data_IF_216140275432
#
_entry.id   IF_216140275432
#
_cell.length_a   1.000
_cell.length_b   1.000
_cell.length_c   1.000
_cell.angle_alpha   90.00
_cell.angle_beta   90.00
_cell.angle_gamma   90.00
#
_symmetry.space_group_name_H-M   'P 1'
#
loop_
_entity.id
_entity.type
_entity.pdbx_description
1 polymer ?
#
# COMPACT_ATOMS: atom_id res chain seq x y z
N UNK A 1 9.15 -24.98 10.63
CA UNK A 1 9.42 -25.70 9.01
C UNK A 1 9.26 -27.73 9.16
N UNK A 2 8.25 -27.97 8.25
CA UNK A 2 7.64 -29.32 8.26
C UNK A 2 8.67 -30.00 7.17
N UNK A 3 9.02 -31.24 7.59
CA UNK A 3 9.91 -32.13 6.74
C UNK A 3 8.61 -32.37 6.09
N UNK A 4 9.07 -32.35 4.35
CA UNK A 4 8.48 -32.52 3.38
C UNK A 4 8.02 -34.08 3.05
N UNK A 5 8.03 -35.19 3.98
CA UNK A 5 7.88 -36.95 4.18
C UNK A 5 6.85 -36.79 5.40
N UNK A 6 6.16 -35.43 6.12
CA UNK A 6 5.85 -35.66 7.13
C UNK A 6 4.45 -35.81 6.74
N UNK A 7 3.54 -36.87 7.18
CA UNK A 7 2.06 -37.29 7.18
C UNK A 7 1.66 -36.85 8.32
N UNK A 8 0.53 -36.00 7.96
CA UNK A 8 -0.46 -34.85 8.83
C UNK A 8 -1.42 -36.03 9.32
N UNK A 9 -1.86 -36.75 8.47
CA UNK A 9 -2.75 -37.71 8.98
C UNK A 9 -2.61 -39.29 9.65
N UNK A 10 -3.25 -39.63 10.34
CA UNK A 10 -2.86 -41.23 11.24
C UNK A 10 -3.30 -42.34 10.26
N UNK A 11 -3.37 -43.71 10.66
CA UNK A 11 -3.41 -44.71 9.56
C UNK A 11 -5.01 -44.77 9.15
N UNK A 12 -5.66 -44.43 10.19
CA UNK A 12 -7.26 -44.08 9.17
C UNK A 12 -7.37 -42.96 8.85
N UNK A 13 -6.88 -42.34 8.54
CA UNK A 13 -7.27 -40.64 7.58
C UNK A 13 -7.43 -40.06 8.46
N UNK A 14 -7.82 -40.18 9.79
CA UNK A 14 -8.01 -38.59 11.09
C UNK A 14 -6.73 -37.69 10.83
N UNK A 15 -7.27 -36.51 11.47
CA UNK A 15 -5.98 -35.67 11.19
C UNK A 15 -5.17 -35.83 12.69
N UNK A 16 -3.99 -36.68 12.59
CA UNK A 16 -2.83 -36.38 13.96
C UNK A 16 -2.67 -35.24 14.97
N UNK A 17 -3.10 -35.69 15.64
CA UNK A 17 -3.74 -34.31 17.11
C UNK A 17 -1.80 -34.06 17.42
N UNK A 18 -1.56 -33.20 17.52
CA UNK A 18 -0.17 -31.98 17.52
C UNK A 18 0.25 -32.77 18.92
N UNK A 19 -0.67 -32.93 19.95
CA UNK A 19 0.45 -33.70 21.23
C UNK A 19 0.89 -35.33 21.08
N UNK A 20 0.47 -35.75 19.54
CA UNK A 20 0.64 -36.93 19.28
C UNK A 20 1.99 -37.13 18.41
N UNK A 21 2.27 -36.09 18.11
CA UNK A 21 3.68 -35.82 16.88
C UNK A 21 4.49 -35.63 17.43
N UNK A 22 5.10 -36.37 18.28
CA UNK A 22 6.30 -36.45 18.63
C UNK A 22 7.67 -36.26 17.95
N UNK A 23 7.41 -36.47 16.81
CA UNK A 23 9.01 -36.29 16.18
C UNK A 23 8.84 -35.26 14.74
N UNK A 24 8.01 -34.16 14.64
CA UNK A 24 8.04 -32.88 13.98
C UNK A 24 8.91 -31.74 14.56
N UNK A 25 9.39 -32.06 16.05
CA UNK A 25 10.34 -30.65 16.59
C UNK A 25 9.64 -30.04 16.83
N UNK A 26 8.70 -29.50 15.75
CA UNK A 26 7.56 -28.41 16.29
C UNK A 26 6.58 -28.45 16.56
N UNK A 27 6.07 -29.42 17.10
CA UNK A 27 4.92 -29.48 17.96
C UNK A 27 3.68 -28.97 17.66
N UNK A 28 3.62 -28.72 16.27
CA UNK A 28 2.61 -28.22 16.07
C UNK A 28 1.94 -28.94 13.93
N UNK A 29 1.08 -30.03 14.68
CA UNK A 29 0.32 -30.40 12.89
C UNK A 29 -0.94 -29.48 12.22
N UNK A 30 -0.44 -28.85 11.24
CA UNK A 30 -0.63 -27.18 10.87
C UNK A 30 -2.16 -28.06 10.54
N UNK A 31 -2.85 -28.93 9.68
CA UNK A 31 -3.94 -29.35 10.17
C UNK A 31 -4.79 -29.19 11.35
N UNK A 32 -4.24 -29.84 12.49
CA UNK A 32 -5.10 -29.73 14.04
C UNK A 32 -4.73 -28.62 13.79
N UNK A 33 -3.64 -27.78 14.07
CA UNK A 33 -4.00 -26.30 14.36
C UNK A 33 -4.99 -25.22 13.50
N UNK A 34 -5.06 -25.64 12.11
CA UNK A 34 -6.06 -24.76 11.24
C UNK A 34 -7.65 -25.22 11.58
N UNK A 35 -7.88 -26.56 12.46
CA UNK A 35 -9.21 -27.14 12.65
C UNK A 35 -9.37 -26.30 13.80
N UNK A 36 -8.41 -26.43 14.61
CA UNK A 36 -8.60 -25.93 15.97
C UNK A 36 -9.05 -24.54 16.42
N UNK A 37 -8.04 -23.75 15.38
CA UNK A 37 -8.32 -22.03 15.31
C UNK A 37 -8.92 -20.85 14.16
N UNK A 38 -9.95 -21.79 14.08
CA UNK A 38 -10.72 -21.15 13.12
C UNK A 38 -10.36 -19.23 13.34
N UNK A 39 -10.39 -18.47 11.94
CA UNK A 39 -10.50 -17.29 11.55
C UNK A 39 -11.17 -17.34 10.86
N UNK A 40 -12.41 -16.60 11.15
CA UNK A 40 -13.08 -15.82 9.92
C UNK A 40 -13.06 -14.23 9.93
N UNK A 41 -12.95 -13.38 8.82
CA UNK A 41 -12.73 -11.92 8.08
C UNK A 41 -14.19 -11.72 7.51
N UNK A 42 -14.81 -10.79 7.89
CA UNK A 42 -15.81 -10.04 7.34
C UNK A 42 -15.46 -8.52 6.42
N UNK A 43 -15.22 -7.91 5.51
CA UNK A 43 -15.04 -6.97 4.97
C UNK A 43 -15.89 -6.41 4.17
N UNK A 44 -16.15 -5.40 3.77
CA UNK A 44 -16.87 -4.37 3.51
C UNK A 44 -15.95 -3.42 2.33
N UNK A 45 -16.50 -3.19 1.89
CA UNK A 45 -15.40 -2.35 1.14
C UNK A 45 -16.48 -1.07 0.46
N UNK A 46 -16.24 0.24 0.04
CA UNK A 46 -17.34 1.33 -0.54
C UNK A 46 -16.06 2.27 -1.31
N UNK A 47 -16.57 2.19 -2.75
CA UNK A 47 -15.05 3.24 -3.49
C UNK A 47 -16.68 4.06 -4.43
N UNK A 48 -16.22 5.15 -4.33
CA UNK A 48 -17.45 6.20 -4.85
C UNK A 48 -16.40 7.31 -5.42
N UNK A 49 -16.50 7.34 -6.71
CA UNK A 49 -16.10 8.80 -7.72
C UNK A 49 -16.63 9.80 -8.00
N UNK A 50 -16.91 11.05 -7.63
CA UNK A 50 -17.79 11.99 -8.50
C UNK A 50 -16.88 13.04 -8.91
N UNK A 51 -16.97 13.05 -9.91
CA UNK A 51 -16.33 14.36 -10.97
C UNK A 51 -17.14 15.10 -11.33
N UNK A 52 -16.77 16.32 -11.76
CA UNK A 52 -17.28 17.31 -12.83
C UNK A 52 -16.14 17.63 -13.75
N UNK A 53 -16.67 17.69 -15.34
CA UNK A 53 -15.70 17.84 -15.88
C UNK A 53 -15.94 19.05 -17.22
N UNK A 54 -15.83 20.53 -17.28
CA UNK A 54 -16.04 21.33 -18.64
C UNK A 54 -14.82 21.72 -19.06
N UNK A 55 -14.95 21.70 -20.54
CA UNK A 55 -14.26 22.04 -21.82
C UNK A 55 -14.96 23.67 -21.93
N UNK A 56 -14.22 24.20 -21.32
CA UNK A 56 -14.63 25.81 -21.85
C UNK A 56 -14.13 26.28 -23.10
N UNK A 57 -13.21 25.78 -23.51
CA UNK A 57 -12.17 26.22 -24.56
C UNK A 57 -11.69 24.89 -25.62
N UNK A 58 -11.70 24.94 -26.95
CA UNK A 58 -11.05 24.07 -27.48
C UNK A 58 -9.44 23.69 -26.72
N UNK A 59 -9.40 22.14 -26.45
CA UNK A 59 -8.29 21.83 -26.11
C UNK A 59 -7.88 21.57 -24.38
N UNK A 60 -8.72 22.68 -23.97
CA UNK A 60 -8.97 22.70 -22.60
C UNK A 60 -10.02 22.20 -21.76
N UNK A 61 -9.10 21.37 -20.69
CA UNK A 61 -10.40 20.07 -19.81
C UNK A 61 -9.98 20.55 -18.60
N UNK A 62 -10.88 21.23 -17.62
CA UNK A 62 -10.50 21.18 -16.38
C UNK A 62 -11.29 20.35 -15.34
N UNK A 63 -10.83 19.61 -14.58
CA UNK A 63 -12.00 18.59 -13.62
C UNK A 63 -11.70 18.81 -12.01
N UNK A 64 -12.63 18.09 -11.77
CA UNK A 64 -12.35 18.60 -10.55
C UNK A 64 -13.45 16.56 -9.86
N UNK A 65 -12.53 16.61 -9.17
CA UNK A 65 -12.79 15.21 -8.91
C UNK A 65 -12.85 14.41 -7.00
N UNK A 66 -14.04 13.87 -6.21
CA UNK A 66 -13.71 13.80 -5.30
C UNK A 66 -14.03 12.12 -5.40
N UNK A 67 -12.91 11.52 -4.28
CA UNK A 67 -13.65 10.32 -4.17
C UNK A 67 -13.28 9.97 -2.41
N UNK A 68 -14.04 8.45 -2.19
CA UNK A 68 -14.73 8.54 -0.92
C UNK A 68 -13.74 7.17 -1.32
N UNK A 69 -13.41 6.17 -0.10
CA UNK A 69 -12.77 4.86 0.01
C UNK A 69 -12.90 4.80 1.41
N UNK A 70 -13.86 3.86 1.72
CA UNK A 70 -14.07 3.40 3.33
C UNK A 70 -14.87 1.60 3.06
N UNK A 71 -13.60 1.15 3.81
CA UNK A 71 -13.61 0.25 4.51
C UNK A 71 -13.89 -0.28 5.76
N UNK A 72 -15.14 -1.52 6.12
CA UNK A 72 -14.99 -1.71 7.45
C UNK A 72 -15.06 -2.79 7.55
N UNK A 73 -14.10 -3.68 8.20
CA UNK A 73 -13.54 -5.01 8.95
C UNK A 73 -13.76 -5.32 9.82
N UNK A 74 -14.28 -6.75 10.06
CA UNK A 74 -14.46 -7.23 11.78
C UNK A 74 -14.20 -8.56 11.40
N UNK A 75 -13.13 -9.08 12.58
CA UNK A 75 -12.40 -10.57 12.31
C UNK A 75 -12.87 -11.06 13.86
N UNK A 76 -13.22 -12.42 13.74
CA UNK A 76 -13.64 -13.25 14.72
C UNK A 76 -12.20 -14.49 14.60
N UNK A 77 -11.41 -14.45 15.67
CA UNK A 77 -10.44 -15.89 16.45
C UNK A 77 -11.26 -16.47 17.35
N UNK A 78 -10.92 -18.14 17.37
CA UNK A 78 -11.34 -18.57 18.43
C UNK A 78 -9.93 -19.87 18.61
N UNK A 79 -9.73 -19.89 19.66
CA UNK A 79 -9.00 -21.15 19.96
C UNK A 79 -9.74 -22.13 20.47
N UNK A 80 -10.01 -23.33 20.50
CA UNK A 80 -11.05 -24.61 20.86
C UNK A 80 -10.39 -24.92 22.16
N UNK A 81 -10.91 -25.28 23.15
CA UNK A 81 -10.66 -25.59 24.93
C UNK A 81 -9.86 -27.03 24.62
N UNK A 82 -10.50 -28.14 23.26
CA UNK A 82 -9.91 -29.36 22.91
C UNK A 82 -9.08 -29.19 22.32
N UNK A 83 -8.44 -28.11 22.06
CA UNK A 83 -7.36 -28.64 21.04
C UNK A 83 -6.00 -28.46 22.52
N UNK A 84 -5.21 -29.55 21.91
CA UNK A 84 -4.26 -30.18 22.84
C UNK A 84 -3.26 -28.97 23.44
N UNK A 85 -3.21 -28.31 22.72
CA UNK A 85 -2.27 -27.35 23.39
C UNK A 85 -2.66 -26.24 24.38
N UNK A 86 -4.06 -26.05 24.55
CA UNK A 86 -4.86 -25.17 25.37
C UNK A 86 -5.11 -25.91 26.42
N UNK A 87 -4.77 -27.03 26.63
CA UNK A 87 -5.00 -27.71 28.44
C UNK A 87 -6.17 -27.25 28.58
N UNK A 88 -7.20 -27.17 28.03
CA UNK A 88 -8.72 -27.29 28.42
C UNK A 88 -9.13 -25.68 28.30
N UNK A 89 -8.55 -24.74 28.08
CA UNK A 89 -8.78 -22.91 28.30
C UNK A 89 -8.69 -22.34 26.65
N UNK A 90 -9.33 -22.57 26.14
CA UNK A 90 -9.82 -22.07 25.04
C UNK A 90 -9.77 -20.34 24.98
N UNK A 91 -10.01 -19.43 23.93
CA UNK A 91 -9.70 -18.18 23.64
C UNK A 91 -10.49 -18.13 22.63
N UNK A 92 -11.18 -16.83 22.65
CA UNK A 92 -12.15 -15.70 21.75
C UNK A 92 -11.46 -14.20 21.23
N UNK A 93 -11.54 -13.83 20.17
CA UNK A 93 -10.92 -12.80 19.81
C UNK A 93 -11.69 -12.28 18.87
N UNK A 94 -12.17 -11.00 19.09
CA UNK A 94 -13.03 -9.92 18.12
C UNK A 94 -12.47 -8.67 17.74
N UNK A 95 -12.02 -8.22 16.56
CA UNK A 95 -11.58 -7.07 16.37
C UNK A 95 -12.39 -6.38 15.18
N UNK A 96 -12.87 -4.88 15.05
CA UNK A 96 -13.31 -3.95 14.05
C UNK A 96 -12.34 -3.40 14.12
N UNK A 97 -12.39 -3.43 12.83
CA UNK A 97 -11.70 -2.18 11.75
C UNK A 97 -12.05 -0.96 10.89
N UNK A 98 -12.19 0.33 10.93
CA UNK A 98 -12.87 1.20 9.91
C UNK A 98 -12.02 2.10 9.17
N UNK A 99 -11.71 2.12 8.24
CA UNK A 99 -10.86 2.83 7.39
C UNK A 99 -11.56 3.79 6.48
N UNK A 100 -11.28 4.94 6.82
CA UNK A 100 -11.77 5.96 5.85
C UNK A 100 -10.63 6.72 4.99
N UNK A 101 -10.71 7.01 3.53
CA UNK A 101 -10.02 7.80 2.91
C UNK A 101 -10.71 8.72 2.15
N UNK A 102 -10.42 9.74 1.92
CA UNK A 102 -10.96 10.82 1.13
C UNK A 102 -10.24 12.02 0.39
N UNK A 103 -10.20 11.58 -0.99
CA UNK A 103 -9.47 12.55 -2.09
C UNK A 103 -10.37 13.66 -2.31
N UNK A 104 -9.62 14.71 -2.95
CA UNK A 104 -9.93 15.81 -3.58
C UNK A 104 -8.84 16.09 -4.56
N UNK A 105 -9.24 15.83 -5.89
CA UNK A 105 -8.26 16.13 -7.48
C UNK A 105 -8.80 17.18 -8.21
N UNK A 106 -7.90 18.27 -8.46
CA UNK A 106 -8.92 19.29 -9.18
C UNK A 106 -7.37 19.07 -10.29
N UNK A 107 -7.65 19.06 -11.96
CA UNK A 107 -6.80 19.28 -12.70
C UNK A 107 -6.94 20.07 -14.15
N UNK A 108 -6.27 21.02 -14.73
CA UNK A 108 -6.60 21.58 -15.66
C UNK A 108 -5.80 20.76 -17.09
N UNK A 109 -5.92 20.60 -17.95
CA UNK A 109 -5.43 19.78 -19.27
C UNK A 109 -5.44 20.67 -20.09
N UNK A 110 -4.41 21.24 -20.68
CA UNK A 110 -4.38 22.06 -22.54
C UNK A 110 -3.60 21.40 -23.02
N UNK A 111 -4.14 21.03 -24.57
CA UNK A 111 -3.65 19.87 -25.56
C UNK A 111 -3.89 20.96 -26.66
N UNK A 112 -2.94 21.04 -27.44
CA UNK A 112 -3.04 21.79 -28.76
C UNK A 112 -1.98 21.59 -29.66
N UNK A 113 -2.27 21.82 -30.98
CA UNK A 113 -0.95 21.21 -32.37
C UNK A 113 -0.90 22.79 -32.95
N UNK A 114 -0.03 23.17 -33.18
CA UNK A 114 0.50 24.42 -33.97
C UNK A 114 1.41 23.68 -35.59
N UNK A 115 0.75 24.19 -36.61
CA UNK A 115 1.44 23.51 -37.92
C UNK A 115 1.44 22.36 -37.92
N UNK A 116 0.19 22.19 -37.69
CA UNK A 116 0.24 20.24 -37.99
C UNK A 116 1.34 19.46 -37.20
N UNK A 117 2.29 19.88 -36.76
CA UNK A 117 3.61 19.43 -36.17
C UNK A 117 4.24 19.36 -34.82
N UNK A 118 3.85 20.33 -34.50
CA UNK A 118 4.08 20.33 -32.91
C UNK A 118 2.83 20.22 -31.81
N UNK A 119 3.07 18.95 -30.89
CA UNK A 119 1.65 19.35 -30.12
C UNK A 119 2.28 19.50 -28.86
N UNK A 120 1.21 19.95 -28.22
CA UNK A 120 1.57 20.38 -26.86
C UNK A 120 0.39 19.66 -25.78
N UNK A 121 1.24 19.32 -24.77
CA UNK A 121 0.06 19.02 -23.52
C UNK A 121 0.59 19.57 -22.52
N UNK A 122 0.04 20.37 -21.44
CA UNK A 122 0.37 20.56 -20.53
C UNK A 122 -0.86 20.47 -19.36
N UNK A 123 -0.63 19.63 -18.04
CA UNK A 123 -1.25 19.48 -16.81
C UNK A 123 -0.45 20.47 -15.56
N UNK A 124 -1.48 20.87 -14.90
CA UNK A 124 -1.37 21.10 -13.85
C UNK A 124 -2.67 20.56 -13.15
N UNK A 125 -2.11 19.86 -11.57
CA UNK A 125 -3.23 19.74 -10.77
C UNK A 125 -2.60 20.11 -9.18
N UNK A 126 -3.53 19.82 -8.57
CA UNK A 126 -3.72 19.62 -7.12
C UNK A 126 -4.55 18.69 -6.57
N UNK A 127 -3.89 17.63 -5.26
CA UNK A 127 -4.73 16.77 -4.91
C UNK A 127 -4.72 16.83 -3.47
N UNK A 128 -5.61 16.73 -2.67
CA UNK A 128 -5.33 16.77 -0.99
C UNK A 128 -6.13 15.22 -1.17
N UNK A 129 -5.10 14.49 0.18
CA UNK A 129 -5.73 13.28 1.03
C UNK A 129 -6.14 13.54 2.35
N UNK A 130 -7.32 12.98 2.72
CA UNK A 130 -7.68 12.83 3.85
C UNK A 130 -7.34 11.78 5.05
N UNK A 131 -6.86 10.67 5.06
CA UNK A 131 -7.67 9.36 5.70
C UNK A 131 -7.00 8.90 7.31
N UNK A 132 -8.65 8.34 7.34
CA UNK A 132 -8.26 7.97 8.98
C UNK A 132 -8.95 6.17 9.19
N UNK A 133 -7.91 5.93 10.26
CA UNK A 133 -8.32 4.23 10.81
C UNK A 133 -8.27 4.29 12.03
N UNK A 134 -10.00 3.58 12.28
CA UNK A 134 -10.33 3.50 13.87
C UNK A 134 -10.59 2.14 14.17
N UNK A 135 -9.79 1.31 15.01
CA UNK A 135 -9.86 -0.23 14.98
C UNK A 135 -10.32 0.01 16.72
N UNK A 136 -10.67 -0.90 17.27
CA UNK A 136 -10.48 -1.85 18.55
C UNK A 136 -10.43 -3.45 18.50
N UNK A 137 -10.01 -4.02 19.64
CA UNK A 137 -9.58 -5.76 19.55
C UNK A 137 -9.78 -5.96 21.34
N UNK A 138 -10.84 -7.07 21.05
CA UNK A 138 -11.09 -7.73 22.75
C UNK A 138 -10.55 -9.26 22.83
N UNK A 139 -9.76 -9.82 23.26
CA UNK A 139 -9.81 -11.28 23.71
C UNK A 139 -9.99 -11.95 25.01
N UNK A 140 -10.61 -12.58 24.93
CA UNK A 140 -10.76 -13.25 26.83
C UNK A 140 -10.41 -14.42 25.85
N UNK A 141 -10.17 -15.75 27.56
CA UNK A 141 -9.60 -16.45 27.72
C UNK A 141 -10.47 -17.39 28.72
N UNK A 142 -10.52 -18.60 29.05
CA UNK A 142 -10.78 -19.46 29.95
C UNK A 142 -12.41 -20.14 28.83
N UNK A 143 -12.57 -20.08 27.86
CA UNK A 143 -13.74 -20.91 27.57
C UNK A 143 -13.21 -22.59 27.88
N UNK A 144 -14.56 -23.24 28.04
CA UNK A 144 -14.04 -24.22 29.01
C UNK A 144 -14.89 -25.60 27.83
N UNK A 145 -15.47 -25.21 27.02
CA UNK A 145 -16.13 -25.98 25.93
C UNK A 145 -16.40 -25.13 24.37
N UNK A 146 -15.99 -25.89 23.69
CA UNK A 146 -15.68 -25.60 22.02
C UNK A 146 -16.90 -25.09 21.65
N UNK A 147 -18.16 -25.52 22.19
CA UNK A 147 -19.73 -24.69 21.69
C UNK A 147 -19.86 -23.58 22.39
N UNK A 148 -18.92 -23.17 23.12
CA UNK A 148 -18.84 -21.47 23.04
C UNK A 148 -18.01 -20.62 22.80
N UNK A 149 -18.92 -19.91 21.71
CA UNK A 149 -17.68 -19.31 20.71
C UNK A 149 -17.90 -17.81 21.02
N UNK A 150 -18.77 -16.98 21.92
CA UNK A 150 -19.23 -16.22 22.17
C UNK A 150 -17.83 -15.78 23.11
N UNK A 151 -17.36 -14.05 23.08
CA UNK A 151 -16.34 -13.62 23.61
C UNK A 151 -16.73 -13.41 25.24
N UNK A 152 -18.12 -13.10 25.88
CA UNK A 152 -18.58 -13.54 26.76
C UNK A 152 -18.28 -14.40 27.52
N UNK A 153 -18.51 -15.79 26.80
CA UNK A 153 -18.18 -16.78 27.75
C UNK A 153 -16.73 -17.02 28.29
N UNK A 154 -15.57 -16.19 27.74
CA UNK A 154 -14.30 -16.32 28.62
C UNK A 154 -14.04 -15.23 29.58
N UNK A 155 -13.02 -14.83 30.83
CA UNK A 155 -12.62 -13.94 31.45
C UNK A 155 -11.35 -13.44 30.71
N UNK A 156 -11.25 -11.76 31.53
CA UNK A 156 -9.98 -10.95 31.18
C UNK A 156 -9.01 -11.25 32.19
N UNK A 157 -8.31 -11.98 31.58
CA UNK A 157 -7.05 -12.13 32.63
C UNK A 157 -6.44 -10.86 33.08
N UNK A 158 -6.50 -10.61 34.31
CA UNK A 158 -5.71 -8.97 34.87
C UNK A 158 -4.34 -8.90 34.72
N UNK A 159 -3.60 -10.06 34.21
CA UNK A 159 -2.41 -10.05 33.89
C UNK A 159 -1.62 -9.59 32.10
N UNK A 160 -2.56 -9.38 31.66
CA UNK A 160 -2.42 -9.60 30.34
C UNK A 160 -3.26 -8.15 29.59
N UNK A 161 -1.91 -8.00 29.09
CA UNK A 161 -1.66 -6.29 28.68
C UNK A 161 -2.02 -5.76 27.25
N UNK A 162 -2.54 -7.03 26.50
CA UNK A 162 -3.20 -6.95 25.33
C UNK A 162 -4.75 -7.75 25.22
N UNK A 163 -5.55 -8.00 26.14
CA UNK A 163 -6.93 -8.07 25.83
C UNK A 163 -7.64 -7.26 25.45
N UNK A 164 -7.30 -6.10 25.35
CA UNK A 164 -8.13 -4.95 24.98
C UNK A 164 -7.38 -3.94 24.06
N UNK A 165 -7.38 -3.68 23.05
CA UNK A 165 -6.41 -2.85 22.54
C UNK A 165 -7.49 -1.53 21.36
N UNK A 166 -7.29 -0.35 21.33
CA UNK A 166 -7.80 0.49 20.51
C UNK A 166 -6.93 1.37 19.88
N UNK A 167 -7.01 1.55 18.66
CA UNK A 167 -6.68 2.27 17.71
C UNK A 167 -6.60 3.26 17.08
N UNK A 168 -6.24 4.25 16.87
CA UNK A 168 -6.39 5.35 16.05
C UNK A 168 -5.37 6.08 14.90
N UNK A 169 -5.17 6.48 14.04
CA UNK A 169 -4.54 6.37 13.29
C UNK A 169 -5.27 7.49 12.15
N UNK A 170 -4.15 8.92 11.82
CA UNK A 170 -4.69 9.65 10.93
C UNK A 170 -3.69 10.33 9.62
N UNK A 171 -3.68 10.22 8.43
CA UNK A 171 -2.92 10.82 8.06
C UNK A 171 -3.58 11.75 7.15
N UNK A 172 -2.55 13.04 6.26
CA UNK A 172 -3.03 13.65 5.53
C UNK A 172 -2.02 13.56 4.32
N UNK A 173 -2.26 14.49 2.72
CA UNK A 173 -1.25 14.83 1.93
C UNK A 173 -1.63 15.72 0.82
N UNK A 174 -1.06 16.88 1.35
CA UNK A 174 -1.46 17.79 0.08
C UNK A 174 -0.51 18.05 -1.00
N UNK A 175 -1.22 17.77 -2.58
CA UNK A 175 0.52 18.29 -3.61
C UNK A 175 -0.15 18.88 -4.48
N UNK A 176 0.98 19.14 -5.51
CA UNK A 176 0.92 19.89 -6.50
C UNK A 176 1.68 19.42 -7.39
N UNK A 177 1.25 19.45 -8.76
CA UNK A 177 2.19 18.23 -9.86
C UNK A 177 1.54 19.65 -11.35
N UNK A 178 2.52 19.48 -11.72
CA UNK A 178 2.29 19.76 -13.60
C UNK A 178 3.17 18.86 -14.29
N UNK A 179 3.08 18.80 -15.60
CA UNK A 179 3.32 17.89 -16.65
C UNK A 179 3.40 18.71 -17.54
N UNK A 180 4.40 19.10 -18.67
CA UNK A 180 4.27 19.29 -19.94
C UNK A 180 5.12 18.29 -21.09
N UNK A 181 4.20 18.06 -21.79
CA UNK A 181 4.63 16.84 -23.40
C UNK A 181 4.80 18.15 -24.24
N UNK A 182 5.77 17.50 -25.26
CA UNK A 182 5.79 17.87 -26.45
C UNK A 182 6.33 16.81 -27.67
N UNK A 183 5.79 16.94 -28.58
CA UNK A 183 5.97 16.09 -29.68
C UNK A 183 5.98 16.56 -31.12
N UNK A 184 7.59 16.53 -31.60
CA UNK A 184 7.66 16.97 -33.00
C UNK A 184 7.45 16.04 -34.27
N UNK A 185 6.32 16.48 -34.84
CA UNK A 185 5.81 15.36 -35.99
C UNK A 185 5.78 13.77 -36.03
N UNK A 186 5.76 13.24 -34.64
CA UNK A 186 5.52 11.70 -33.87
C UNK A 186 7.39 11.69 -33.97
N UNK A 187 8.37 12.18 -34.21
CA UNK A 187 9.69 12.01 -33.99
C UNK A 187 10.27 12.23 -33.07
N UNK A 188 10.06 13.10 -32.54
CA UNK A 188 11.00 13.68 -31.09
C UNK A 188 10.14 13.67 -30.05
N UNK A 189 10.08 13.28 -28.92
CA UNK A 189 8.86 13.58 -27.47
C UNK A 189 9.92 14.13 -26.40
N UNK A 190 9.66 15.18 -26.08
CA UNK A 190 10.10 15.70 -24.21
C UNK A 190 8.85 15.44 -23.98
N UNK A 191 9.26 15.60 -22.37
CA UNK A 191 8.03 15.37 -21.47
C UNK A 191 8.98 15.54 -20.12
N UNK A 192 8.13 16.80 -19.14
CA UNK A 192 9.08 17.20 -18.10
C UNK A 192 7.92 16.82 -16.89
N UNK A 193 8.10 16.65 -15.54
CA UNK A 193 7.08 16.41 -14.93
C UNK A 193 7.71 17.33 -13.55
N UNK A 194 7.19 17.89 -12.65
CA UNK A 194 7.33 18.55 -11.49
C UNK A 194 6.03 17.67 -10.51
N UNK A 195 6.16 17.87 -9.52
CA UNK A 195 5.53 16.89 -8.15
C UNK A 195 5.96 17.85 -6.81
N UNK A 196 5.37 18.81 -6.13
CA UNK A 196 5.74 18.41 -4.73
C UNK A 196 4.48 18.21 -3.90
N UNK A 197 4.92 17.45 -2.75
CA UNK A 197 4.27 16.86 -1.58
C UNK A 197 4.37 17.08 0.00
N UNK A 198 3.26 17.34 0.58
CA UNK A 198 2.97 17.21 1.79
C UNK A 198 2.82 16.35 2.27
N UNK A 199 3.41 15.79 3.26
CA UNK A 199 2.61 14.63 4.24
C UNK A 199 2.80 15.17 5.56
N UNK A 200 1.58 14.81 6.44
CA UNK A 200 1.48 15.13 7.78
C UNK A 200 2.07 13.88 8.79
N UNK A 201 2.69 13.12 8.07
CA UNK A 201 3.31 12.17 8.65
C UNK A 201 5.15 12.38 9.48
N UNK A 202 5.45 13.96 8.35
CA UNK A 202 6.61 14.23 8.80
C UNK A 202 6.32 15.87 9.78
N UNK A 203 7.48 15.98 10.40
CA UNK A 203 7.68 17.17 11.28
C UNK A 203 7.32 18.26 10.32
N UNK A 204 7.05 19.12 11.08
CA UNK A 204 6.42 20.62 10.58
C UNK A 204 7.20 21.23 9.34
N UNK A 205 8.21 21.21 9.45
CA UNK A 205 9.72 22.22 8.60
C UNK A 205 10.10 20.78 7.35
N UNK A 206 9.75 19.85 7.29
CA UNK A 206 10.25 18.05 6.55
C UNK A 206 9.12 17.84 5.97
N UNK A 207 7.88 18.39 6.14
CA UNK A 207 6.70 17.83 5.26
C UNK A 207 6.62 17.94 3.75
N UNK A 208 7.34 18.96 3.54
CA UNK A 208 7.63 18.83 1.68
C UNK A 208 8.37 18.52 0.92
N UNK A 209 8.06 17.55 0.41
CA UNK A 209 9.22 16.89 -1.08
C UNK A 209 8.73 17.74 -2.55
N UNK A 210 10.06 17.73 -2.46
CA UNK A 210 10.02 17.58 -4.27
C UNK A 210 10.41 16.60 -5.14
N UNK A 211 9.90 16.28 -6.20
CA UNK A 211 10.19 15.35 -7.75
C UNK A 211 10.16 15.90 -8.73
N UNK A 212 11.01 15.28 -9.07
CA UNK A 212 10.89 15.89 -10.69
C UNK A 212 11.34 15.12 -12.01
N UNK A 213 10.67 14.98 -12.98
CA UNK A 213 11.47 14.10 -14.20
C UNK A 213 11.76 14.31 -15.31
N UNK A 214 12.34 14.44 -16.06
CA UNK A 214 12.26 14.47 -17.78
C UNK A 214 12.44 13.18 -18.74
N UNK A 215 11.57 13.38 -19.78
CA UNK A 215 12.00 11.89 -20.76
C UNK A 215 12.42 12.67 -21.71
N UNK A 216 13.04 12.01 -22.82
CA UNK A 216 12.72 12.25 -24.21
C UNK A 216 13.12 10.87 -24.62
N UNK A 217 12.11 10.47 -25.80
CA UNK A 217 11.97 9.45 -26.98
C UNK A 217 11.91 10.33 -28.38
N UNK A 218 13.20 9.87 -29.10
CA UNK A 218 13.47 9.77 -30.47
C UNK A 218 12.73 8.51 -31.18
N UNK A 219 11.66 8.64 -31.89
CA UNK A 219 11.31 7.79 -33.10
C UNK A 219 11.75 7.45 -34.45
N UNK A 220 13.44 6.68 -34.02
CA UNK A 220 14.14 6.43 -35.53
C UNK A 220 13.85 5.96 -36.47
N UNK A 221 12.57 5.04 -36.91
CA UNK A 221 12.12 4.63 -37.60
C UNK A 221 11.26 5.83 -38.49
N UNK A 222 10.77 6.86 -38.05
CA UNK A 222 10.12 7.89 -38.86
C UNK A 222 11.34 8.64 -39.52
N UNK A 223 12.50 8.58 -39.01
CA UNK A 223 13.79 9.23 -40.00
C UNK A 223 14.09 8.75 -41.51
N UNK A 224 14.31 9.86 -42.54
CA UNK A 224 14.60 9.08 -43.62
C UNK A 224 15.30 8.15 -44.38
N UNK A 225 16.41 7.85 -43.09
CA UNK A 225 17.62 6.27 -43.47
C UNK A 225 16.60 5.35 -42.86
N UNK A 226 16.55 4.98 -41.94
CA UNK A 226 15.30 4.03 -41.55
C UNK A 226 13.49 3.74 -42.42
N UNK A 227 13.12 5.15 -42.70
CA UNK A 227 11.69 4.99 -42.95
C UNK A 227 11.48 3.86 -44.18
N UNK A 228 12.19 3.81 -45.39
CA UNK A 228 12.63 2.29 -45.99
C UNK A 228 12.91 0.81 -45.44
N UNK A 229 13.56 1.19 -44.69
CA UNK A 229 13.78 -0.06 -44.18
C UNK A 229 11.97 -1.35 -43.52
N UNK A 230 12.42 -2.35 -44.80
CA UNK A 230 11.02 -2.49 -44.32
C UNK A 230 10.63 -4.01 -43.22
N UNK A 231 11.79 -4.23 -42.96
CA UNK A 231 11.76 -5.31 -42.25
C UNK A 231 12.10 -4.70 -40.41
N UNK A 232 12.10 -3.59 -40.35
CA UNK A 232 12.86 -2.61 -39.05
C UNK A 232 11.26 -1.92 -39.00
N UNK A 233 10.14 -2.34 -38.27
CA UNK A 233 8.90 -1.85 -38.28
C UNK A 233 8.86 -0.85 -37.28
N UNK A 234 9.37 -0.90 -36.44
CA UNK A 234 9.61 0.28 -35.24
C UNK A 234 10.87 0.26 -34.06
N UNK A 235 11.70 1.55 -34.20
CA UNK A 235 13.04 1.64 -33.66
C UNK A 235 12.71 2.77 -32.53
N UNK A 236 12.81 2.97 -31.34
CA UNK A 236 12.90 4.18 -30.65
C UNK A 236 13.73 3.78 -29.88
N UNK A 237 14.35 4.92 -29.47
CA UNK A 237 15.48 5.33 -28.34
C UNK A 237 14.65 5.86 -27.33
N UNK A 238 14.98 5.92 -26.18
CA UNK A 238 14.28 6.54 -24.95
C UNK A 238 14.76 6.41 -23.97
N UNK A 239 15.08 7.74 -23.18
CA UNK A 239 16.16 8.18 -21.75
C UNK A 239 15.31 8.99 -21.11
N UNK A 240 14.97 8.52 -19.99
CA UNK A 240 14.35 9.42 -18.71
C UNK A 240 15.51 9.63 -17.81
N UNK A 241 15.14 10.23 -17.27
CA UNK A 241 15.18 10.45 -15.65
C UNK A 241 15.14 11.29 -14.78
N UNK A 242 15.08 11.23 -13.01
CA UNK A 242 13.93 11.80 -12.53
C UNK A 242 14.11 11.50 -10.60
N UNK A 243 13.34 11.72 -10.28
CA UNK A 243 13.89 11.56 -8.79
C UNK A 243 11.75 11.30 -7.98
N UNK A 244 11.94 9.95 -7.44
CA UNK A 244 11.10 9.94 -7.17
C UNK A 244 10.50 9.40 -5.01
N UNK A 245 9.94 9.91 -4.23
CA UNK A 245 9.97 10.49 -2.86
C UNK A 245 9.19 9.05 -2.43
N UNK A 246 9.28 8.35 -1.12
CA UNK A 246 8.67 7.48 -0.61
C UNK A 246 8.61 8.62 0.94
N UNK A 247 6.94 8.07 1.36
CA UNK A 247 7.07 8.65 2.67
C UNK A 247 5.97 7.51 3.95
N UNK A 248 6.36 6.40 3.54
CA UNK A 248 5.58 5.32 3.83
C UNK A 248 6.77 4.97 5.44
N UNK A 249 6.38 5.68 6.23
CA UNK A 249 6.94 5.63 7.74
C UNK A 249 5.56 5.50 8.58
N UNK A 250 6.15 5.05 9.93
CA UNK A 250 4.91 4.87 10.64
C UNK A 250 4.28 6.29 11.24
N UNK A 251 3.14 6.67 11.39
CA UNK A 251 2.06 7.27 11.44
C UNK A 251 2.60 8.49 12.07
N UNK A 252 2.90 8.87 12.73
CA UNK A 252 4.07 9.64 14.09
C UNK A 252 5.17 9.36 14.62
N UNK A 253 5.89 9.22 13.59
CA UNK A 253 7.42 8.36 13.73
C UNK A 253 8.12 9.59 14.08
N UNK A 254 8.03 10.97 13.88
CA UNK A 254 8.86 12.36 14.08
C UNK A 254 8.05 12.56 15.57
N UNK A 255 7.28 12.25 16.11
CA UNK A 255 6.81 12.84 17.36
C UNK A 255 7.22 11.84 18.69
N UNK A 256 8.02 12.34 19.78
CA UNK A 256 7.57 11.78 21.10
C UNK A 256 6.39 10.75 21.52
N UNK A 257 6.43 9.77 22.04
CA UNK A 257 4.86 9.28 22.02
C UNK A 257 5.30 8.82 23.39
N UNK A 258 4.30 8.77 24.30
CA UNK A 258 4.12 8.26 25.72
C UNK A 258 2.95 7.14 25.68
N UNK A 259 3.38 6.15 26.53
CA UNK A 259 2.24 5.22 26.79
C UNK A 259 2.26 4.82 28.38
N UNK A 260 0.71 4.42 28.34
CA UNK A 260 0.25 4.67 29.76
C UNK A 260 0.29 3.05 30.49
N UNK A 261 -0.14 2.65 31.20
CA UNK A 261 -0.68 0.97 31.39
C UNK A 261 0.42 0.75 32.81
N UNK A 262 1.68 1.16 32.93
CA UNK A 262 2.47 0.75 33.91
C UNK A 262 2.00 1.29 35.55
N UNK A 263 1.88 -0.17 36.48
CA UNK A 263 1.85 0.04 37.58
C UNK A 263 3.30 0.42 38.37
N UNK A 264 2.55 1.70 39.11
CA UNK A 264 3.93 2.16 40.39
C UNK A 264 2.72 2.01 41.62
N UNK A 265 3.16 0.96 42.19
CA UNK A 265 2.22 0.88 43.82
C UNK A 265 1.28 1.31 43.76
N UNK A 266 0.44 0.72 42.83
CA UNK A 266 -1.59 0.44 42.75
C UNK A 266 -1.90 1.86 41.59
N UNK A 267 -0.81 2.99 40.93
CA UNK A 267 -1.42 3.81 40.50
C UNK A 267 -0.59 3.91 38.68
N UNK A 268 -1.22 3.86 38.22
CA UNK A 268 -1.26 4.10 37.14
C UNK A 268 -0.33 5.09 36.26
N UNK A 269 0.96 4.52 35.56
CA UNK A 269 2.24 5.37 35.50
C UNK A 269 1.86 5.42 33.94
N UNK A 270 2.54 6.82 33.32
CA UNK A 270 2.92 6.83 31.87
C UNK A 270 4.35 6.65 31.64
N UNK A 271 4.66 6.47 30.39
CA UNK A 271 6.45 6.09 30.23
C UNK A 271 6.66 6.51 28.48
N UNK A 272 8.03 6.48 28.64
CA UNK A 272 8.15 6.98 27.30
C UNK A 272 8.08 5.74 25.94
N UNK A 273 7.24 5.80 25.00
CA UNK A 273 7.58 4.94 24.20
C UNK A 273 7.95 4.62 22.95
N UNK A 274 8.06 6.07 22.46
CA UNK A 274 8.73 6.36 21.60
C UNK A 274 9.81 7.90 21.95
N UNK A 275 11.12 7.88 20.81
CA UNK A 275 11.52 8.94 21.10
C UNK A 275 11.22 9.96 19.55
N UNK A 276 11.19 10.99 19.51
CA UNK A 276 10.94 12.09 18.23
C UNK A 276 12.20 11.72 17.97
N UNK A 277 11.87 11.72 16.18
CA UNK A 277 12.89 12.53 15.09
C UNK A 277 12.04 13.33 14.40
N UNK A 278 12.34 15.17 14.78
CA UNK A 278 11.24 16.05 14.11
C UNK A 278 12.52 16.21 12.51
N UNK A 279 13.32 15.69 12.84
CA UNK A 279 14.34 15.71 11.00
C UNK A 279 13.94 14.82 10.48
N UNK A 280 13.21 13.99 10.54
CA UNK A 280 12.55 12.86 9.88
C UNK A 280 12.21 13.31 8.59
N UNK A 281 12.47 13.11 7.45
CA UNK A 281 12.04 13.86 5.79
C UNK A 281 11.75 12.62 4.68
N UNK A 282 11.24 12.72 3.79
CA UNK A 282 11.06 12.22 2.47
C UNK A 282 12.20 11.46 1.58
N UNK A 283 12.51 9.89 2.20
CA UNK A 283 13.20 9.17 1.37
C UNK A 283 13.07 9.88 -0.06
N UNK A 284 14.61 9.40 -0.79
CA UNK A 284 14.69 10.27 -2.72
C UNK A 284 15.22 9.29 -3.13
N UNK A 285 14.73 8.48 -3.97
CA UNK A 285 15.32 7.74 -4.77
C UNK A 285 15.33 8.31 -6.26
N UNK A 286 16.70 8.45 -7.40
CA UNK A 286 17.07 8.61 -8.26
C UNK A 286 16.97 7.33 -9.28
N UNK A 287 16.30 7.65 -10.42
CA UNK A 287 16.21 6.87 -11.35
C UNK A 287 16.48 7.12 -12.38
N UNK A 288 17.14 6.47 -13.69
CA UNK A 288 17.69 6.79 -14.50
C UNK A 288 17.61 5.17 -15.71
N UNK A 289 16.80 5.89 -16.58
CA UNK A 289 16.46 4.62 -17.77
C UNK A 289 16.97 5.09 -18.85
N UNK A 290 17.74 4.24 -19.96
CA UNK A 290 18.15 4.36 -21.00
C UNK A 290 17.32 3.00 -21.89
N UNK A 291 15.98 3.11 -22.90
CA UNK A 291 14.93 2.40 -23.26
C UNK A 291 15.09 2.05 -24.82
N UNK A 292 15.72 1.20 -25.71
CA UNK A 292 15.95 0.61 -26.99
C UNK A 292 14.62 -0.31 -27.24
N UNK A 293 14.08 0.17 -27.69
CA UNK A 293 12.52 -0.31 -28.74
C UNK A 293 12.87 -0.87 -30.10
N UNK A 294 13.08 -2.31 -30.72
CA UNK A 294 12.59 -2.82 -31.79
C UNK A 294 11.65 -3.58 -32.29
N UNK A 295 10.77 -3.67 -33.15
CA UNK A 295 10.12 -4.34 -34.11
C UNK A 295 10.62 -5.06 -35.49
N UNK A 296 10.49 -6.12 -35.29
CA UNK A 296 10.80 -6.80 -36.95
C UNK A 296 9.53 -7.63 -37.41
N UNK A 297 9.38 -7.05 -38.47
CA UNK A 297 8.66 -7.86 -39.57
C UNK A 297 6.83 -7.62 -39.14
N UNK A 298 6.78 -6.82 -38.06
CA UNK A 298 5.26 -6.67 -37.31
C UNK A 298 4.79 -7.90 -36.25
N UNK A 299 6.23 -8.92 -36.17
CA UNK A 299 5.91 -10.50 -35.47
C UNK A 299 7.19 -10.50 -34.78
N UNK A 300 8.21 -9.97 -34.45
CA UNK A 300 8.92 -9.68 -33.37
C UNK A 300 9.02 -8.62 -32.53
N UNK A 301 9.09 -8.48 -31.34
CA UNK A 301 9.52 -7.07 -30.49
C UNK A 301 10.57 -7.47 -29.74
N UNK A 302 11.83 -6.34 -29.53
CA UNK A 302 12.54 -6.67 -28.44
C UNK A 302 13.06 -5.37 -27.50
N UNK A 303 12.32 -5.50 -26.65
CA UNK A 303 12.96 -4.21 -25.91
C UNK A 303 14.29 -4.67 -24.59
N UNK A 304 15.09 -3.43 -25.14
CA UNK A 304 16.46 -3.32 -24.08
C UNK A 304 16.17 -2.03 -23.07
N UNK A 305 16.65 -2.33 -21.97
CA UNK A 305 16.49 -1.42 -20.76
C UNK A 305 18.02 -1.72 -19.75
N UNK A 306 18.11 -0.60 -20.20
CA UNK A 306 19.14 -0.38 -18.45
C UNK A 306 18.68 1.16 -17.74
N UNK A 307 19.06 0.18 -16.83
CA UNK A 307 18.54 1.63 -15.48
C UNK A 307 19.22 1.74 -14.34
N UNK A 308 19.47 2.79 -14.03
CA UNK A 308 20.40 3.08 -12.61
C UNK A 308 19.53 3.67 -11.15
N UNK A 309 19.83 3.09 -10.07
CA UNK A 309 18.56 3.58 -9.20
C UNK A 309 19.52 3.64 -8.21
N UNK A 310 19.52 4.56 -7.42
CA UNK A 310 20.57 5.27 -6.47
C UNK A 310 19.18 5.88 -5.37
#
# INVERSE_FOLDING_TARGET
FMMPYWNPYNEDGSIASTKDDSWTGTNQNPLDWMRNNPVSYKKYKVLSTLYAEVNPIKGLTIKSQFAADYAHMTAFRQSFPSFSTNNGSGNAGRSSNDRLSLTITNTANYMFTLREKHSFNFLLGQEGVDAQSEGFSISMRGQNNDLLTNISNGTLAASWSDTAAGTLYSYSYLSFFGRGEYNYDGRYYVDFSLRTDASSRFGKDNRWGAFWSVGLMWNLKKEKFLNECKWLTTTRLALSTGTSGNSDIGYYAWQSLVKGGMDYMGETGIYPAQSGNPDLSWEKTWTTNLALHLGFWNRINLDVELYNKK
#
